data_IF_281393894363
#
_entry.id   IF_281393894363
#
_cell.length_a   1.000
_cell.length_b   1.000
_cell.length_c   1.000
_cell.angle_alpha   90.00
_cell.angle_beta   90.00
_cell.angle_gamma   90.00
#
_symmetry.space_group_name_H-M   'P 1'
#
loop_
_entity.id
_entity.type
_entity.pdbx_description
1 polymer ?
#
# COMPACT_ATOMS: atom_id res chain seq x y z
N UNK A 1 32.74 41.51 13.06
CA UNK A 1 31.29 41.19 11.97
C UNK A 1 31.10 39.74 11.74
N UNK A 2 30.53 39.23 12.63
CA UNK A 2 30.08 37.87 12.73
C UNK A 2 28.66 37.37 12.21
N UNK A 3 29.17 36.56 10.72
CA UNK A 3 28.31 35.90 9.99
C UNK A 3 27.07 34.69 11.10
N UNK A 4 25.75 34.73 11.40
CA UNK A 4 24.62 33.99 11.45
C UNK A 4 24.29 32.86 10.96
N UNK A 5 24.87 31.44 11.09
CA UNK A 5 24.33 30.64 10.25
C UNK A 5 23.00 29.96 11.12
N UNK A 6 21.73 30.27 10.54
CA UNK A 6 20.47 29.86 10.76
C UNK A 6 20.18 28.48 10.90
N UNK A 7 20.44 28.05 12.44
CA UNK A 7 19.64 26.43 12.12
C UNK A 7 18.70 25.93 11.18
N UNK A 8 18.87 24.86 10.83
CA UNK A 8 17.91 23.98 9.88
C UNK A 8 16.99 23.36 11.05
N UNK A 9 16.34 23.37 10.45
CA UNK A 9 15.00 22.76 11.39
C UNK A 9 15.37 21.32 11.70
N UNK A 10 16.34 20.49 12.33
CA UNK A 10 16.26 19.41 12.24
C UNK A 10 15.28 18.71 13.55
N UNK A 11 14.58 18.24 12.78
CA UNK A 11 13.24 17.95 13.73
C UNK A 11 13.28 16.29 14.16
N UNK A 12 14.15 16.13 15.16
CA UNK A 12 14.00 14.72 15.66
C UNK A 12 13.32 13.63 15.61
N UNK A 13 14.22 12.48 15.29
CA UNK A 13 13.94 11.61 15.50
C UNK A 13 13.47 11.17 17.14
N UNK A 14 11.90 11.06 17.53
CA UNK A 14 12.14 10.44 18.91
C UNK A 14 10.96 9.42 18.45
N UNK A 15 12.23 8.14 18.55
CA UNK A 15 11.89 6.98 18.61
C UNK A 15 11.31 6.93 20.50
N UNK A 16 10.00 6.82 21.13
CA UNK A 16 9.53 6.52 21.44
C UNK A 16 8.25 6.18 21.13
N UNK A 17 7.52 4.90 21.20
CA UNK A 17 7.03 4.36 20.21
C UNK A 17 5.65 4.41 20.77
N UNK A 18 4.85 5.37 20.73
CA UNK A 18 3.53 5.93 20.40
C UNK A 18 2.77 5.38 19.34
N UNK A 19 2.32 4.58 19.47
CA UNK A 19 1.58 3.47 18.08
C UNK A 19 0.86 4.41 17.33
N UNK A 20 0.94 4.87 16.54
CA UNK A 20 0.57 6.24 15.71
C UNK A 20 -1.12 5.56 15.34
N UNK A 21 -1.84 6.22 15.85
CA UNK A 21 -3.17 6.11 14.64
C UNK A 21 -3.24 7.49 13.67
N UNK A 22 -3.68 6.04 12.46
CA UNK A 22 -3.69 6.54 11.07
C UNK A 22 -4.89 6.28 11.15
N UNK A 23 -5.91 8.13 9.82
CA UNK A 23 -7.03 8.20 9.68
C UNK A 23 -7.59 6.75 8.72
N UNK A 24 -8.74 7.04 8.09
CA UNK A 24 -9.23 5.92 7.26
C UNK A 24 -8.75 6.51 6.08
N UNK A 25 -9.10 7.65 5.66
CA UNK A 25 -8.58 7.95 4.13
C UNK A 25 -7.00 8.37 3.88
N UNK A 26 -6.10 8.17 5.02
CA UNK A 26 -4.82 7.98 5.09
C UNK A 26 -4.54 6.69 5.24
N UNK A 27 -4.84 5.93 5.62
CA UNK A 27 -4.76 4.20 5.91
C UNK A 27 -5.16 3.50 4.24
N UNK A 28 -6.47 4.22 3.40
CA UNK A 28 -6.53 3.38 2.43
C UNK A 28 -5.61 3.82 0.92
N UNK A 29 -5.19 5.48 1.20
CA UNK A 29 -4.53 5.99 0.24
C UNK A 29 -2.20 5.24 0.55
N UNK A 30 -2.68 5.46 1.75
CA UNK A 30 -1.13 4.05 1.76
C UNK A 30 -1.75 2.98 1.36
N UNK A 31 -3.01 1.98 1.45
CA UNK A 31 -2.44 0.85 0.44
C UNK A 31 -2.56 1.17 -0.80
N UNK A 32 -3.35 1.42 -1.52
CA UNK A 32 -3.13 2.31 -2.62
C UNK A 32 -1.32 2.48 -3.16
N UNK A 33 -0.91 3.28 -2.29
CA UNK A 33 0.89 3.34 -2.93
C UNK A 33 1.62 2.77 -2.57
N UNK A 34 1.33 1.86 -1.36
CA UNK A 34 2.25 0.45 -1.19
C UNK A 34 1.85 -0.29 -1.87
N UNK A 35 0.46 -0.66 -2.34
CA UNK A 35 0.60 -1.85 -3.61
C UNK A 35 1.72 -1.46 -5.01
N UNK A 36 1.48 0.10 -5.12
CA UNK A 36 2.32 0.53 -6.56
C UNK A 36 3.69 -0.04 -6.26
N UNK A 37 4.17 0.53 -4.51
CA UNK A 37 5.44 0.12 -4.47
C UNK A 37 5.64 -0.64 -3.99
N UNK A 38 5.13 -2.31 -4.56
CA UNK A 38 5.15 -3.53 -4.67
C UNK A 38 5.74 -3.84 -6.11
N UNK A 39 5.05 -3.37 -6.81
CA UNK A 39 4.87 -3.55 -8.84
C UNK A 39 6.23 -2.67 -8.69
N UNK A 40 6.87 -2.06 -8.00
CA UNK A 40 8.64 -1.52 -8.37
C UNK A 40 9.43 -3.05 -7.54
N UNK A 41 8.85 -3.02 -6.80
CA UNK A 41 9.66 -4.61 -5.49
C UNK A 41 9.95 -5.55 -6.50
N UNK A 42 8.62 -6.16 -7.40
CA UNK A 42 8.75 -7.08 -8.32
C UNK A 42 9.35 -7.16 -9.84
N UNK A 43 9.41 -5.44 -10.01
CA UNK A 43 10.20 -5.62 -11.21
C UNK A 43 12.23 -5.79 -10.64
N UNK A 44 12.30 -4.97 -9.07
CA UNK A 44 14.03 -5.71 -9.07
C UNK A 44 13.82 -6.68 -8.81
N UNK A 45 13.61 -7.53 -8.17
CA UNK A 45 13.14 -9.23 -7.93
C UNK A 45 13.40 -9.67 -9.54
N UNK A 46 12.63 -9.32 -10.12
CA UNK A 46 12.70 -9.94 -11.35
C UNK A 46 13.93 -9.79 -12.12
N UNK A 47 14.45 -8.59 -12.30
CA UNK A 47 15.86 -8.22 -12.49
C UNK A 47 17.13 -8.89 -12.16
N UNK A 48 16.66 -9.08 -10.54
CA UNK A 48 18.11 -9.98 -9.87
C UNK A 48 18.10 -11.82 -9.96
N UNK A 49 16.51 -11.95 -9.88
CA UNK A 49 16.63 -13.27 -9.61
C UNK A 49 16.35 -14.41 -11.08
N UNK A 50 15.81 -13.42 -12.41
CA UNK A 50 15.63 -14.13 -13.46
C UNK A 50 13.70 -14.59 -13.31
N UNK A 51 13.44 -14.38 -12.11
CA UNK A 51 12.25 -14.81 -12.30
C UNK A 51 11.17 -14.17 -12.69
N UNK A 52 9.99 -14.65 -13.15
CA UNK A 52 8.93 -14.05 -14.08
C UNK A 52 8.08 -13.08 -13.30
N UNK A 53 7.82 -12.06 -13.46
CA UNK A 53 7.22 -10.68 -12.44
C UNK A 53 5.69 -11.22 -11.92
N UNK A 54 5.33 -11.81 -12.92
CA UNK A 54 3.58 -12.24 -12.32
C UNK A 54 3.97 -13.59 -11.31
N UNK A 55 5.00 -14.27 -11.30
CA UNK A 55 5.55 -15.52 -10.31
C UNK A 55 6.31 -14.61 -8.97
N UNK A 56 6.42 -13.44 -8.76
CA UNK A 56 7.17 -13.26 -7.78
C UNK A 56 6.26 -13.18 -6.24
N UNK A 57 5.11 -12.34 -6.73
CA UNK A 57 4.21 -12.20 -5.89
C UNK A 57 2.54 -13.15 -6.00
N UNK A 58 2.06 -13.29 -5.19
CA UNK A 58 1.00 -14.26 -5.75
C UNK A 58 -0.50 -13.81 -4.57
N UNK A 59 -1.53 -13.74 -4.49
CA UNK A 59 -2.91 -13.82 -3.88
C UNK A 59 -2.40 -14.07 -2.80
N UNK A 60 -3.09 -13.65 -1.30
CA UNK A 60 -3.05 -14.88 0.13
C UNK A 60 -2.24 -13.27 1.04
N UNK A 61 -3.03 -13.76 2.25
CA UNK A 61 -2.68 -12.99 3.45
C UNK A 61 -1.37 -13.18 3.78
N UNK A 62 -0.23 -11.81 3.95
CA UNK A 62 0.56 -12.07 4.88
C UNK A 62 0.59 -12.82 5.81
N UNK A 63 2.13 -13.59 6.02
CA UNK A 63 2.06 -14.73 7.04
C UNK A 63 2.63 -14.02 8.19
N UNK A 64 3.09 -12.86 8.30
CA UNK A 64 3.55 -12.18 9.40
C UNK A 64 2.07 -10.50 9.84
N UNK A 65 1.48 -10.96 9.92
CA UNK A 65 0.31 -9.84 10.35
C UNK A 65 0.01 -10.13 11.36
N UNK A 66 0.70 -8.43 11.96
CA UNK A 66 0.26 -8.00 13.29
C UNK A 66 -0.98 -8.12 13.96
N UNK A 67 -1.82 -8.94 14.17
CA UNK A 67 -3.01 -8.78 14.57
C UNK A 67 -3.78 -7.93 16.02
N UNK A 68 -2.45 -7.79 16.54
CA UNK A 68 -2.97 -7.24 18.25
C UNK A 68 -2.71 -5.30 17.92
N UNK A 69 -4.07 -4.64 19.13
CA UNK A 69 -3.79 -3.67 19.17
C UNK A 69 -4.31 -3.31 20.39
N UNK A 70 -3.59 -2.76 21.27
CA UNK A 70 -4.25 -2.27 22.52
C UNK A 70 -4.77 -1.39 22.42
N UNK A 71 -5.29 0.06 21.77
CA UNK A 71 -5.80 0.64 21.71
C UNK A 71 -7.42 0.55 21.83
N UNK A 72 -8.35 0.81 22.62
CA UNK A 72 -9.30 0.33 22.76
C UNK A 72 -10.26 1.35 21.89
N UNK A 73 -11.31 0.74 20.70
CA UNK A 73 -12.00 1.21 20.14
C UNK A 73 -11.32 1.42 18.35
N UNK A 74 -10.06 0.38 18.26
CA UNK A 74 -9.18 0.60 16.98
C UNK A 74 -9.08 -0.86 16.80
N UNK A 75 -8.14 -1.09 15.65
CA UNK A 75 -8.08 -2.89 15.36
C UNK A 75 -6.66 -2.30 14.69
N UNK A 76 -5.78 -3.64 14.36
CA UNK A 76 -4.19 -3.84 13.19
C UNK A 76 -5.28 -3.65 11.69
N UNK A 77 -4.93 -3.11 10.97
CA UNK A 77 -5.15 -3.12 9.93
C UNK A 77 -4.07 -3.41 8.89
N UNK A 78 -4.55 -4.28 7.95
CA UNK A 78 -3.10 -4.93 6.73
C UNK A 78 -3.54 -3.59 5.78
N UNK A 79 -1.93 -3.51 4.96
CA UNK A 79 -1.81 -2.58 4.19
C UNK A 79 -1.84 -3.04 2.24
N UNK A 80 -1.35 -4.46 2.66
CA UNK A 80 -1.04 -5.13 1.27
C UNK A 80 -0.83 -6.30 1.38
N UNK A 81 -2.18 -7.13 1.04
CA UNK A 81 -2.22 -8.59 1.01
C UNK A 81 -1.50 -9.26 -0.55
N UNK A 82 -0.47 -9.53 -0.39
CA UNK A 82 0.43 -10.61 -0.96
C UNK A 82 1.20 -11.60 -0.22
N UNK A 83 1.27 -12.52 -1.25
CA UNK A 83 2.34 -13.45 -0.95
C UNK A 83 3.83 -13.34 -1.91
N UNK A 84 5.00 -13.37 -1.29
CA UNK A 84 5.89 -13.51 -1.73
C UNK A 84 6.61 -15.07 -2.16
N UNK A 85 7.52 -15.42 -3.25
CA UNK A 85 7.72 -16.65 -3.82
C UNK A 85 8.73 -17.03 -2.79
N UNK A 86 8.60 -18.27 -2.38
CA UNK A 86 9.49 -18.84 -1.59
C UNK A 86 10.68 -19.29 -2.31
N UNK A 87 10.54 -19.01 -3.88
CA UNK A 87 12.19 -19.48 -4.95
C UNK A 87 13.00 -18.33 -4.36
N UNK A 88 12.50 -16.84 -3.68
CA UNK A 88 13.48 -16.01 -3.65
C UNK A 88 13.91 -16.44 -2.31
N UNK A 89 13.49 -16.89 -1.54
CA UNK A 89 13.86 -17.35 -0.12
C UNK A 89 15.25 -18.45 -0.31
N UNK A 90 15.05 -19.26 -1.07
CA UNK A 90 16.61 -20.03 -0.83
C UNK A 90 17.28 -19.51 -2.06
N UNK A 91 17.01 -17.82 -2.94
CA UNK A 91 18.60 -18.00 -3.45
C UNK A 91 18.63 -16.84 -3.04
N UNK A 92 17.71 -15.78 -2.37
CA UNK A 92 18.12 -14.15 -2.26
C UNK A 92 17.26 -13.95 -0.55
N UNK A 93 18.41 -14.61 0.28
CA UNK A 93 17.28 -14.35 1.34
C UNK A 93 16.97 -13.09 2.38
N UNK A 94 17.65 -12.11 2.14
CA UNK A 94 17.65 -10.95 2.56
C UNK A 94 16.26 -9.80 1.91
N UNK A 95 16.29 -9.93 0.51
CA UNK A 95 15.40 -10.11 -0.18
C UNK A 95 13.98 -10.24 -0.25
N UNK A 96 14.46 -11.20 0.35
CA UNK A 96 13.01 -12.16 0.71
C UNK A 96 12.29 -12.01 2.53
N UNK A 97 13.80 -11.25 3.25
CA UNK A 97 12.76 -10.91 4.39
C UNK A 97 12.51 -9.56 4.51
N UNK A 98 13.32 -9.24 3.90
CA UNK A 98 13.17 -7.02 3.86
C UNK A 98 11.43 -7.11 2.92
N UNK A 99 10.94 -8.02 1.72
CA UNK A 99 9.61 -7.92 1.59
C UNK A 99 8.66 -8.83 2.34
N UNK A 100 8.77 -9.67 3.16
CA UNK A 100 8.35 -9.91 4.16
C UNK A 100 7.76 -9.14 5.25
N UNK A 101 8.80 -8.68 5.89
CA UNK A 101 9.25 -7.41 6.35
C UNK A 101 7.49 -6.51 6.02
N UNK A 102 7.98 -5.91 4.60
CA UNK A 102 7.45 -4.78 3.63
C UNK A 102 5.71 -5.17 3.89
N UNK A 103 5.56 -6.25 3.35
CA UNK A 103 4.35 -7.00 3.38
C UNK A 103 3.41 -7.25 4.85
N UNK A 104 4.28 -7.38 5.83
CA UNK A 104 3.87 -7.62 7.74
C UNK A 104 3.22 -6.46 8.04
N UNK A 105 3.47 -5.13 7.16
CA UNK A 105 3.25 -3.74 7.51
C UNK A 105 1.47 -3.58 7.71
N UNK A 106 1.11 -3.41 9.33
CA UNK A 106 -0.23 -2.88 9.20
C UNK A 106 -0.17 -1.86 9.98
N UNK A 107 -1.57 -0.94 10.03
CA UNK A 107 -2.06 0.42 10.64
C UNK A 107 -2.49 0.42 11.91
N UNK A 108 -2.86 1.08 12.28
CA UNK A 108 -3.89 1.05 13.64
C UNK A 108 -4.91 2.14 13.07
N UNK A 109 -5.99 1.40 13.21
CA UNK A 109 -7.46 2.31 12.60
C UNK A 109 -8.35 2.35 13.55
N UNK A 110 -9.33 3.58 13.20
CA UNK A 110 -10.55 3.62 14.18
C UNK A 110 -11.69 2.31 13.85
N UNK A 111 -11.91 1.36 14.64
CA UNK A 111 -12.68 0.29 14.88
C UNK A 111 -14.03 0.59 14.33
N UNK A 112 -15.06 0.54 13.41
CA UNK A 112 -16.14 0.50 13.29
C UNK A 112 -17.03 -0.49 13.24
N UNK A 113 -17.13 -1.69 14.38
CA UNK A 113 -17.24 -2.82 14.20
C UNK A 113 -17.25 -3.75 12.83
N UNK A 114 -18.20 -4.11 12.28
CA UNK A 114 -17.74 -5.54 10.87
C UNK A 114 -17.75 -3.85 9.34
N UNK A 115 -18.01 -3.04 9.52
CA UNK A 115 -17.77 -2.21 8.51
C UNK A 115 -16.29 -2.25 7.61
N UNK A 116 -15.41 -1.81 8.27
CA UNK A 116 -14.05 -1.69 7.96
C UNK A 116 -13.14 -2.83 7.49
N UNK A 117 -13.65 -3.87 8.57
CA UNK A 117 -13.22 -5.43 8.38
C UNK A 117 -13.68 -5.81 6.65
N UNK A 118 -15.07 -5.59 6.30
CA UNK A 118 -15.73 -5.93 5.37
C UNK A 118 -14.95 -5.22 3.95
N UNK A 119 -14.64 -3.74 3.95
CA UNK A 119 -14.35 -3.47 3.09
C UNK A 119 -12.84 -3.65 2.95
N UNK A 120 -12.09 -3.47 3.72
CA UNK A 120 -10.47 -4.11 3.80
C UNK A 120 -10.16 -5.32 2.94
N UNK A 121 -11.56 -6.67 3.24
CA UNK A 121 -11.34 -7.32 2.78
C UNK A 121 -11.74 -7.38 1.08
N UNK A 122 -13.00 -6.63 0.78
CA UNK A 122 -13.18 -6.24 -0.64
C UNK A 122 -11.75 -5.35 -1.41
N UNK A 123 -11.18 -4.84 -0.85
CA UNK A 123 -10.08 -4.00 -0.81
C UNK A 123 -8.61 -4.87 -1.01
N UNK A 124 -8.70 -5.98 -0.22
CA UNK A 124 -7.68 -7.67 -0.21
C UNK A 124 -7.92 -7.97 -1.58
N UNK A 125 -9.16 -8.15 -2.66
CA UNK A 125 -9.47 -8.95 -2.93
C UNK A 125 -9.13 -7.64 -4.48
N UNK A 126 -9.17 -6.52 -4.50
CA UNK A 126 -8.99 -5.78 -5.18
C UNK A 126 -7.39 -5.85 -5.83
N UNK A 127 -7.32 -5.75 -4.69
CA UNK A 127 -5.02 -5.65 -4.73
C UNK A 127 -4.88 -7.11 -5.22
N UNK A 128 -5.36 -8.15 -4.92
CA UNK A 128 -5.35 -9.61 -5.60
C UNK A 128 -5.51 -9.47 -6.95
N UNK A 129 -6.71 -9.07 -7.60
CA UNK A 129 -6.94 -8.93 -8.87
C UNK A 129 -6.05 -8.21 -9.71
N UNK A 130 -5.59 -7.22 -9.09
CA UNK A 130 -4.74 -6.12 -9.91
C UNK A 130 -3.26 -6.42 -9.67
N UNK A 131 -2.72 -7.90 -8.96
CA UNK A 131 -0.71 -8.17 -9.22
C UNK A 131 -0.73 -8.92 -10.64
N UNK A 132 -1.40 -9.20 -10.92
CA UNK A 132 -1.20 -9.83 -12.47
C UNK A 132 -0.93 -8.16 -13.27
N UNK A 133 -1.76 -7.34 -13.63
CA UNK A 133 -1.53 -6.05 -14.16
C UNK A 133 -0.40 -5.36 -13.75
N UNK A 134 -0.19 -5.16 -12.63
CA UNK A 134 1.00 -4.55 -12.28
C UNK A 134 2.03 -4.59 -12.37
N UNK A 135 2.24 -6.01 -12.77
CA UNK A 135 3.77 -6.77 -13.06
C UNK A 135 4.01 -6.23 -14.63
N UNK A 136 3.23 -5.56 -15.19
CA UNK A 136 3.04 -5.21 -16.44
C UNK A 136 3.64 -3.65 -16.80
N UNK A 137 3.68 -3.62 -15.66
CA UNK A 137 4.52 -1.76 -15.48
C UNK A 137 5.86 -1.76 -15.30
N UNK A 138 6.04 -0.79 -15.98
CA UNK A 138 7.93 -1.01 -16.07
C UNK A 138 8.15 0.65 -15.39
N UNK A 139 8.64 0.43 -14.28
CA UNK A 139 8.78 1.59 -13.44
C UNK A 139 9.77 2.46 -13.68
N UNK A 140 10.90 2.04 -13.96
CA UNK A 140 12.47 2.35 -13.86
C UNK A 140 12.60 3.26 -15.72
N UNK A 141 11.40 3.26 -16.54
CA UNK A 141 11.83 3.68 -17.99
C UNK A 141 11.37 5.10 -17.38
N UNK A 142 10.62 5.64 -18.60
CA UNK A 142 9.82 7.56 -18.55
C UNK A 142 8.42 6.98 -18.69
N UNK A 143 7.52 7.30 -17.51
CA UNK A 143 6.04 7.10 -17.58
C UNK A 143 5.23 7.73 -18.91
N UNK A 144 4.69 6.41 -19.59
CA UNK A 144 4.25 6.84 -20.71
C UNK A 144 2.47 7.23 -20.55
N UNK A 145 1.87 7.65 -21.44
CA UNK A 145 0.77 7.89 -21.60
C UNK A 145 -0.04 6.12 -21.38
N UNK A 146 0.34 5.41 -22.10
CA UNK A 146 -0.13 4.06 -21.61
C UNK A 146 0.06 3.76 -20.00
N UNK A 147 0.84 3.86 -19.29
CA UNK A 147 1.55 3.82 -18.08
C UNK A 147 0.55 4.35 -17.39
N UNK A 148 0.10 6.03 -17.64
CA UNK A 148 -1.07 6.81 -17.09
C UNK A 148 -2.02 6.37 -17.09
N UNK A 149 -2.51 5.72 -18.18
CA UNK A 149 -3.74 5.31 -18.04
C UNK A 149 -3.94 3.96 -17.54
N UNK A 150 -3.16 2.78 -17.63
CA UNK A 150 -3.05 2.12 -16.75
C UNK A 150 -3.38 2.39 -14.76
N UNK A 151 -2.52 3.37 -14.69
CA UNK A 151 -2.57 3.39 -13.10
C UNK A 151 -3.61 4.25 -13.00
N UNK A 152 -4.42 4.96 -13.59
CA UNK A 152 -5.89 5.55 -13.52
C UNK A 152 -7.03 4.78 -13.47
N UNK A 153 -6.91 3.68 -13.71
CA UNK A 153 -7.62 2.42 -14.23
C UNK A 153 -7.36 1.50 -12.89
N UNK A 154 -6.12 1.73 -12.03
CA UNK A 154 -6.05 0.94 -11.08
C UNK A 154 -6.69 2.02 -9.67
N UNK A 155 -6.25 2.89 -9.83
CA UNK A 155 -6.77 4.14 -8.63
C UNK A 155 -8.40 3.96 -8.91
N UNK A 156 -9.06 3.90 -10.16
CA UNK A 156 -10.54 3.97 -10.20
C UNK A 156 -11.26 2.55 -9.91
N UNK A 157 -10.65 1.17 -10.17
CA UNK A 157 -10.59 -0.09 -9.35
C UNK A 157 -10.89 0.26 -8.09
N UNK A 158 -10.22 0.82 -6.71
CA UNK A 158 -9.63 0.85 -5.75
C UNK A 158 -10.84 1.54 -5.47
N UNK A 159 -10.93 2.68 -5.91
CA UNK A 159 -12.45 3.84 -5.85
C UNK A 159 -13.86 3.28 -6.17
N UNK A 160 -13.91 2.18 -6.45
CA UNK A 160 -15.15 1.60 -7.05
C UNK A 160 -15.76 0.55 -6.20
N UNK A 161 -14.71 -0.13 -5.15
CA UNK A 161 -15.03 -0.86 -3.71
C UNK A 161 -15.97 0.04 -3.24
N UNK A 162 -15.32 1.70 -2.57
CA UNK A 162 -16.19 2.86 -2.21
C UNK A 162 -17.51 3.21 -2.43
N UNK A 163 -17.32 3.17 -4.06
CA UNK A 163 -18.94 3.59 -4.69
C UNK A 163 -19.88 2.23 -4.47
N UNK A 164 -19.43 1.27 -4.42
CA UNK A 164 -20.20 0.33 -4.25
C UNK A 164 -21.16 0.26 -3.08
N UNK A 165 -20.55 0.84 -2.04
CA UNK A 165 -21.25 1.36 -0.44
C UNK A 165 -21.78 2.88 -0.43
N UNK A 166 -21.15 3.79 -1.02
CA UNK A 166 -21.67 5.17 -1.12
C UNK A 166 -23.05 5.29 -2.33
N UNK A 167 -23.07 4.40 -3.13
CA UNK A 167 -24.18 4.95 -4.56
C UNK A 167 -24.83 3.75 -4.39
N UNK A 168 -24.85 2.52 -4.30
CA UNK A 168 -25.88 1.13 -4.12
C UNK A 168 -26.52 1.09 -2.93
N UNK A 169 -25.19 0.89 -1.55
CA UNK A 169 -25.40 0.43 -0.82
C UNK A 169 -25.48 1.26 1.01
N UNK A 170 -25.91 2.25 0.34
CA UNK A 170 -26.13 3.58 1.62
C UNK A 170 -26.53 3.53 2.27
N UNK A 171 -28.36 2.72 1.78
CA UNK A 171 -29.48 2.75 2.75
C UNK A 171 -28.93 1.44 3.85
N UNK A 172 -27.72 1.15 3.58
CA UNK A 172 -27.82 -0.01 4.75
C UNK A 172 -26.41 0.76 5.79
N UNK A 173 -26.44 1.79 5.87
CA UNK A 173 -25.48 2.74 6.89
C UNK A 173 -25.89 4.24 7.55
N UNK A 174 -25.56 4.15 8.32
CA UNK A 174 -25.50 5.39 9.39
C UNK A 174 -25.29 6.59 8.58
N UNK A 175 -25.68 7.96 8.71
CA UNK A 175 -25.16 8.75 7.62
C UNK A 175 -23.96 9.07 8.03
N UNK A 176 -23.57 9.04 9.48
CA UNK A 176 -21.72 9.25 10.09
C UNK A 176 -21.21 8.55 8.88
N UNK A 177 -21.33 6.97 8.62
CA UNK A 177 -20.27 5.97 8.32
C UNK A 177 -20.49 6.78 6.51
N UNK A 178 -21.85 7.12 5.77
CA UNK A 178 -21.81 7.41 4.47
C UNK A 178 -20.56 8.46 4.57
N UNK A 179 -21.02 9.55 5.23
CA UNK A 179 -19.72 10.85 5.71
C UNK A 179 -17.94 10.29 5.61
N UNK A 180 -17.81 9.21 6.44
CA UNK A 180 -16.61 8.45 6.27
C UNK A 180 -15.84 7.51 4.67
N UNK A 181 -16.84 7.25 4.33
CA UNK A 181 -16.50 6.65 3.02
C UNK A 181 -16.56 7.49 2.07
N UNK A 182 -17.55 8.75 2.02
CA UNK A 182 -17.12 9.73 0.99
C UNK A 182 -15.97 10.12 1.53
N UNK A 183 -15.38 10.43 2.28
CA UNK A 183 -14.03 10.70 3.08
C UNK A 183 -12.73 10.06 2.05
N UNK A 184 -12.91 9.01 2.49
CA UNK A 184 -11.81 8.02 1.76
C UNK A 184 -12.24 7.91 0.21
N UNK A 185 -13.14 7.79 -0.52
CA UNK A 185 -13.63 7.95 -1.52
C UNK A 185 -12.50 9.08 -2.41
N UNK A 186 -13.60 10.34 -1.43
CA UNK A 186 -12.48 11.48 -2.30
C UNK A 186 -10.91 11.49 -1.89
N UNK A 187 -10.46 10.99 -0.81
CA UNK A 187 -9.10 10.76 -0.84
C UNK A 187 -8.35 9.96 -1.97
N UNK A 188 -8.83 8.91 -2.29
CA UNK A 188 -8.57 7.68 -3.72
C UNK A 188 -8.76 8.44 -4.36
N UNK A 189 -9.52 9.16 -4.92
CA UNK A 189 -9.45 9.79 -6.28
C UNK A 189 -8.99 10.91 -7.02
N UNK A 190 -7.48 11.47 -5.29
CA UNK A 190 -6.82 12.59 -6.04
C UNK A 190 -6.03 11.86 -6.18
N UNK A 191 -5.53 10.80 -6.03
CA UNK A 191 -4.75 9.97 -5.64
C UNK A 191 -4.67 9.81 -7.49
N UNK A 192 -2.96 10.53 -7.66
CA UNK A 192 -2.62 10.91 -9.12
C UNK A 192 -1.57 9.39 -9.79
N UNK A 193 -1.31 9.63 -11.50
CA UNK A 193 -0.61 8.35 -11.68
C UNK A 193 1.27 9.28 -11.47
N UNK A 194 0.96 10.11 -11.29
CA UNK A 194 3.08 10.32 -10.51
C UNK A 194 2.78 9.75 -9.01
N UNK A 195 1.96 10.36 -8.26
CA UNK A 195 1.98 9.87 -6.94
C UNK A 195 2.13 8.19 -7.17
N UNK A 196 1.53 7.58 -7.83
CA UNK A 196 1.46 5.97 -7.93
C UNK A 196 2.69 5.26 -8.57
N UNK A 197 3.05 6.38 -10.33
CA UNK A 197 4.39 5.78 -10.72
C UNK A 197 5.96 6.35 -9.59
N UNK A 198 5.89 7.75 -8.96
CA UNK A 198 7.07 7.61 -7.92
C UNK A 198 6.83 7.01 -6.90
N UNK A 199 5.80 6.30 -6.31
CA UNK A 199 5.94 5.73 -5.53
C UNK A 199 6.18 4.30 -5.95
N UNK A 200 6.17 3.72 -6.93
CA UNK A 200 6.42 2.07 -8.07
C UNK A 200 8.07 2.61 -8.12
N UNK A 201 8.79 3.38 -8.29
CA UNK A 201 9.59 3.60 -8.30
C UNK A 201 10.68 3.36 -7.11
N UNK A 202 10.08 4.00 -6.07
CA UNK A 202 11.05 3.40 -4.75
C UNK A 202 11.00 2.24 -4.04
N UNK A 203 10.05 1.38 -4.93
CA UNK A 203 10.22 -0.12 -4.69
C UNK A 203 11.38 -0.72 -5.03
N UNK A 204 11.49 -0.01 -6.19
CA UNK A 204 12.88 -0.52 -6.92
C UNK A 204 13.85 -0.49 -6.34
N UNK A 205 13.97 1.08 -5.73
CA UNK A 205 15.05 1.82 -4.84
C UNK A 205 15.33 1.04 -3.61
N UNK A 206 14.13 0.56 -2.80
CA UNK A 206 13.88 -0.05 -2.05
C UNK A 206 14.62 -1.68 -1.70
N UNK A 207 13.72 -2.23 -2.29
CA UNK A 207 14.44 -3.20 -2.93
C UNK A 207 15.97 -3.74 -3.33
N UNK A 208 16.51 -2.39 -3.57
CA UNK A 208 17.72 -2.59 -4.04
C UNK A 208 18.76 -2.40 -2.64
N UNK A 209 18.29 -1.63 -1.21
CA UNK A 209 18.80 -1.42 -0.34
C UNK A 209 18.84 -2.40 0.65
N UNK A 210 18.26 -3.95 -0.12
CA UNK A 210 17.91 -5.28 0.61
C UNK A 210 18.98 -5.60 0.28
N UNK A 211 19.00 -5.70 -0.81
CA UNK A 211 20.13 -6.50 -1.74
C UNK A 211 22.11 -5.93 -1.50
N UNK A 212 22.02 -5.33 -0.56
CA UNK A 212 23.55 -4.53 -0.75
C UNK A 212 24.29 -5.65 0.49
#
# INVERSE_FOLDING_TARGET
>A
MGILFTKSDDKDLDETSTTKVISLEEHFERRVLRFMHLGGMGQYISSVTGLEREEIFRSGASRHQDQTCPIPDHHAAHIVSALVSNTIRTTHLELFEGVEEYLACTDIIPSDGTLWPTIGGEFDREQESLLKPLSTIVFDAEKTAEVTLKLEEFRDSFVEVFNAHIVINSWKYLPKRIVQLTKVHSKLSKVTAEDMFSTGRMGIILSKMWNM
#
